data_IF_421860153319
#
_entry.id   IF_421860153319
#
_cell.length_a   1.000
_cell.length_b   1.000
_cell.length_c   1.000
_cell.angle_alpha   90.00
_cell.angle_beta   90.00
_cell.angle_gamma   90.00
#
_symmetry.space_group_name_H-M   'P 1'
#
loop_
_entity.id
_entity.type
_entity.pdbx_description
1 polymer ?
#
# COMPACT_ATOMS: atom_id res chain seq x y z
N UNK A 1 -16.20 34.16 50.74
CA UNK A 1 -15.50 34.41 52.20
C UNK A 1 -14.29 33.66 51.58
N UNK A 2 -12.80 34.16 51.72
CA UNK A 2 -11.39 33.93 51.78
C UNK A 2 -11.49 33.18 53.33
N UNK A 3 -10.34 31.87 52.47
CA UNK A 3 -9.97 30.76 53.67
C UNK A 3 -8.81 31.50 53.98
N UNK A 4 -8.30 31.34 55.07
CA UNK A 4 -7.29 31.98 55.78
C UNK A 4 -5.83 31.64 55.74
N UNK A 5 -4.74 32.45 55.42
CA UNK A 5 -3.44 31.66 55.12
C UNK A 5 -2.85 30.99 56.03
N UNK A 6 -2.77 30.69 57.39
CA UNK A 6 -2.58 29.94 58.60
C UNK A 6 -2.35 28.92 58.57
N UNK A 7 -3.22 27.98 57.52
CA UNK A 7 -2.90 26.46 57.85
C UNK A 7 -1.50 25.70 56.97
N UNK A 8 -0.84 26.66 56.94
CA UNK A 8 0.72 26.27 56.51
C UNK A 8 1.59 26.07 57.56
N UNK A 9 2.62 25.15 57.53
CA UNK A 9 3.62 24.68 58.44
C UNK A 9 4.31 25.77 58.07
N UNK A 10 5.84 26.02 58.52
CA UNK A 10 6.41 26.94 58.65
C UNK A 10 8.09 26.41 57.75
N UNK A 11 8.42 27.17 56.96
CA UNK A 11 9.60 26.74 55.95
C UNK A 11 10.72 27.11 57.08
N UNK A 12 11.37 26.03 57.17
CA UNK A 12 12.78 26.29 58.19
C UNK A 12 13.73 26.98 57.29
N UNK A 13 13.75 28.07 57.71
CA UNK A 13 14.86 29.28 57.53
C UNK A 13 16.42 28.79 57.22
N UNK A 14 17.21 29.88 56.68
CA UNK A 14 18.24 30.26 56.48
C UNK A 14 19.48 28.99 56.37
N UNK A 15 19.56 29.57 55.04
CA UNK A 15 21.05 29.62 55.01
C UNK A 15 22.19 28.57 55.83
N UNK A 16 23.37 27.75 55.26
CA UNK A 16 24.36 27.91 55.51
C UNK A 16 25.26 27.65 54.45
N UNK A 17 26.00 28.53 53.89
CA UNK A 17 26.65 28.72 53.16
C UNK A 17 27.30 27.40 52.33
N UNK A 18 26.86 26.81 51.17
CA UNK A 18 27.27 25.72 50.07
C UNK A 18 27.52 26.58 48.66
N UNK A 19 28.61 26.32 48.16
CA UNK A 19 28.90 27.01 46.44
C UNK A 19 27.99 26.95 45.76
N UNK A 20 27.45 27.71 45.07
CA UNK A 20 26.76 27.53 43.55
C UNK A 20 27.07 26.98 42.96
N UNK A 21 26.43 25.79 42.51
CA UNK A 21 26.56 24.76 41.07
C UNK A 21 27.13 25.57 39.70
N UNK A 22 28.34 25.25 39.58
CA UNK A 22 28.79 26.40 38.01
C UNK A 22 28.14 25.97 36.97
N UNK A 23 27.63 26.59 35.88
CA UNK A 23 26.75 26.30 34.95
C UNK A 23 27.56 25.22 34.31
N UNK A 24 26.95 24.18 34.28
CA UNK A 24 27.63 22.68 32.87
C UNK A 24 27.80 23.46 31.49
N UNK A 25 28.73 23.23 30.89
CA UNK A 25 29.26 23.65 29.71
C UNK A 25 27.95 22.47 28.80
N UNK A 26 27.51 23.17 27.44
CA UNK A 26 26.78 22.57 26.95
C UNK A 26 27.52 21.28 26.52
N UNK A 27 26.37 20.34 26.44
CA UNK A 27 27.19 18.86 26.24
C UNK A 27 27.08 18.71 24.44
N UNK A 28 28.16 18.90 23.99
CA UNK A 28 28.57 18.60 22.46
C UNK A 28 28.41 17.57 22.11
N UNK A 29 27.65 16.59 20.70
CA UNK A 29 27.30 15.93 20.39
C UNK A 29 29.04 14.53 20.59
N UNK A 30 30.00 15.59 20.54
CA UNK A 30 31.39 14.74 20.55
C UNK A 30 31.63 13.56 21.81
N UNK A 31 30.78 14.27 22.86
CA UNK A 31 31.22 13.73 24.22
C UNK A 31 30.87 12.33 24.25
N UNK A 32 29.70 11.96 23.70
CA UNK A 32 28.85 10.69 23.78
C UNK A 32 29.57 9.70 23.25
N UNK A 33 30.58 10.00 22.17
CA UNK A 33 31.56 8.98 21.46
C UNK A 33 32.85 8.70 22.15
N UNK A 34 33.49 10.08 23.05
CA UNK A 34 34.37 9.99 23.32
C UNK A 34 34.11 8.65 24.97
N UNK A 35 32.71 8.51 25.74
CA UNK A 35 32.69 7.75 26.63
C UNK A 35 33.44 6.35 26.13
N UNK A 36 34.24 5.75 27.25
CA UNK A 36 34.30 4.23 27.16
C UNK A 36 32.89 3.69 27.54
N UNK A 37 32.84 2.16 27.32
CA UNK A 37 31.68 1.95 27.47
C UNK A 37 31.65 0.94 28.55
N UNK A 38 30.87 2.00 29.77
CA UNK A 38 30.91 1.70 31.16
C UNK A 38 29.24 0.37 30.42
N UNK A 39 29.96 -0.74 30.94
CA UNK A 39 28.63 -1.90 30.88
C UNK A 39 27.66 -1.81 30.05
N UNK A 40 27.81 -2.34 28.70
CA UNK A 40 26.48 -2.69 27.97
C UNK A 40 25.73 -3.51 29.05
N UNK A 41 24.81 -3.37 29.60
CA UNK A 41 23.48 -4.19 29.73
C UNK A 41 23.65 -5.14 28.65
N UNK A 42 23.43 -5.71 28.61
CA UNK A 42 23.85 -7.24 27.20
C UNK A 42 22.30 -7.36 27.32
N UNK A 43 21.55 -6.31 26.50
CA UNK A 43 20.27 -7.01 25.96
C UNK A 43 20.07 -8.33 25.60
N UNK A 44 19.49 -9.38 26.20
CA UNK A 44 19.83 -10.90 25.68
C UNK A 44 18.96 -10.64 24.21
N UNK A 45 19.45 -10.85 23.44
CA UNK A 45 18.36 -10.80 22.08
C UNK A 45 18.83 -12.04 21.75
N UNK A 46 17.84 -12.73 22.11
CA UNK A 46 17.67 -14.37 22.21
C UNK A 46 16.87 -14.18 20.38
N UNK A 47 17.66 -15.18 19.43
CA UNK A 47 16.63 -15.83 18.31
C UNK A 47 15.89 -16.07 18.27
N UNK A 48 14.36 -15.65 18.32
CA UNK A 48 13.23 -16.23 18.93
C UNK A 48 13.12 -17.13 17.45
N UNK A 49 13.43 -18.24 16.79
CA UNK A 49 12.92 -18.81 15.48
C UNK A 49 11.29 -18.71 15.60
N UNK A 50 11.14 -18.69 13.89
CA UNK A 50 9.84 -18.48 14.51
C UNK A 50 9.29 -19.87 14.79
N UNK A 51 8.63 -20.63 15.43
CA UNK A 51 7.99 -21.78 15.68
C UNK A 51 6.46 -21.81 15.28
N UNK A 52 5.79 -21.07 15.14
CA UNK A 52 4.11 -21.20 14.35
C UNK A 52 4.18 -20.34 13.09
N UNK A 53 4.13 -21.94 11.99
CA UNK A 53 3.38 -21.79 11.26
C UNK A 53 2.17 -21.16 11.44
N UNK A 54 1.92 -20.26 11.38
CA UNK A 54 0.55 -19.12 10.79
C UNK A 54 -0.67 -19.41 10.18
N UNK A 55 -0.96 -20.65 10.80
CA UNK A 55 -2.19 -21.30 9.85
C UNK A 55 -3.59 -20.22 9.58
N UNK A 56 -3.82 -19.71 9.01
CA UNK A 56 -4.81 -19.02 8.99
C UNK A 56 -6.51 -19.96 9.27
N UNK A 57 -6.93 -19.54 9.57
CA UNK A 57 -7.97 -20.82 9.42
C UNK A 57 -9.05 -20.71 8.40
N UNK A 58 -9.68 -21.11 7.71
CA UNK A 58 -9.98 -21.25 6.67
C UNK A 58 -11.40 -20.49 6.46
N UNK A 59 -12.33 -20.21 7.45
CA UNK A 59 -13.21 -19.01 8.22
C UNK A 59 -12.55 -17.68 7.78
N UNK A 60 -11.78 -17.27 8.31
CA UNK A 60 -11.53 -16.40 8.49
C UNK A 60 -10.69 -15.58 6.81
N UNK A 61 -10.17 -16.84 6.38
CA UNK A 61 -10.23 -16.72 4.46
C UNK A 61 -11.33 -16.51 4.21
N UNK A 62 -12.73 -17.27 4.22
CA UNK A 62 -13.76 -16.71 3.80
C UNK A 62 -14.61 -15.45 3.91
N UNK A 63 -14.54 -14.99 5.07
CA UNK A 63 -14.91 -13.94 5.59
C UNK A 63 -13.91 -12.68 4.90
N UNK A 64 -12.80 -12.86 5.04
CA UNK A 64 -11.64 -11.81 3.75
C UNK A 64 -12.14 -11.86 2.66
N UNK A 65 -12.67 -12.86 1.87
CA UNK A 65 -12.89 -13.23 0.79
C UNK A 65 -14.53 -11.71 -0.10
N UNK A 66 -15.34 -12.29 1.40
CA UNK A 66 -16.69 -11.91 1.03
C UNK A 66 -16.54 -9.92 1.19
N UNK A 67 -15.58 -9.64 2.38
CA UNK A 67 -15.75 -8.89 1.94
C UNK A 67 -14.78 -7.60 0.85
N UNK A 68 -13.65 -8.49 0.32
CA UNK A 68 -13.44 -8.13 -0.99
C UNK A 68 -13.65 -8.18 -2.12
N UNK A 69 -15.29 -8.93 -2.01
CA UNK A 69 -15.80 -9.55 -3.60
C UNK A 69 -16.19 -8.22 -4.61
N UNK A 70 -16.14 -7.30 -4.29
CA UNK A 70 -16.50 -6.20 -5.18
C UNK A 70 -14.88 -5.50 -5.68
N UNK A 71 -13.78 -6.31 -5.70
CA UNK A 71 -12.52 -5.88 -5.69
C UNK A 71 -11.69 -6.01 -6.74
N UNK A 72 -11.24 -5.26 -7.79
CA UNK A 72 -10.10 -5.80 -8.56
C UNK A 72 -8.94 -4.98 -8.53
N UNK A 73 -7.58 -5.69 -8.71
CA UNK A 73 -6.61 -5.73 -8.86
C UNK A 73 -5.87 -5.52 -10.24
N UNK A 74 -5.48 -3.84 -10.32
CA UNK A 74 -4.59 -3.51 -11.40
C UNK A 74 -3.16 -3.15 -11.55
N UNK A 75 -2.55 -3.60 -12.49
CA UNK A 75 -1.64 -2.70 -13.54
C UNK A 75 -1.43 -1.83 -14.29
N UNK A 76 -0.61 -1.02 -14.50
CA UNK A 76 -0.22 -0.43 -15.48
C UNK A 76 0.91 -1.40 -16.60
N UNK A 77 0.89 -1.22 -17.65
CA UNK A 77 2.41 -1.42 -18.48
C UNK A 77 2.88 -0.87 -18.65
N UNK A 78 4.72 -0.65 -18.11
CA UNK A 78 5.43 -0.45 -18.28
C UNK A 78 5.25 1.06 -16.91
N UNK A 79 5.89 2.08 -17.24
CA UNK A 79 6.35 2.91 -15.84
C UNK A 79 5.00 2.88 -15.17
N UNK A 80 4.81 3.02 -14.21
CA UNK A 80 4.01 3.09 -12.47
C UNK A 80 3.54 4.56 -12.93
N UNK A 81 1.78 5.33 -13.05
CA UNK A 81 1.63 5.94 -13.02
C UNK A 81 1.15 6.63 -11.97
N UNK A 82 1.13 8.00 -11.48
CA UNK A 82 1.05 8.76 -10.70
C UNK A 82 -0.57 8.67 -10.26
N UNK A 83 -0.91 8.16 -8.68
CA UNK A 83 -2.15 7.88 -7.98
C UNK A 83 -3.30 9.38 -8.72
N UNK A 84 -3.30 10.29 -8.53
CA UNK A 84 -4.02 11.22 -8.99
C UNK A 84 -4.43 11.25 -10.43
N UNK A 85 -3.69 10.70 -11.55
CA UNK A 85 -3.65 10.76 -12.82
C UNK A 85 -4.65 9.81 -13.11
N UNK A 86 -3.99 8.80 -12.32
CA UNK A 86 -4.51 6.96 -12.59
C UNK A 86 -6.08 7.18 -12.06
N UNK A 87 -6.78 7.53 -10.76
CA UNK A 87 -7.77 8.07 -10.31
C UNK A 87 -8.51 9.02 -11.37
N UNK A 88 -8.12 10.53 -11.41
CA UNK A 88 -8.58 11.14 -13.04
C UNK A 88 -9.13 10.32 -13.74
N UNK A 89 -8.17 9.03 -14.65
CA UNK A 89 -8.44 8.75 -15.85
C UNK A 89 -9.45 7.74 -15.77
N UNK A 90 -9.03 6.89 -14.38
CA UNK A 90 -10.47 5.93 -14.04
C UNK A 90 -11.86 6.59 -14.09
N UNK A 91 -11.87 7.65 -13.55
CA UNK A 91 -13.27 8.21 -13.17
C UNK A 91 -13.55 8.84 -14.55
N UNK A 92 -12.93 8.95 -15.45
CA UNK A 92 -12.89 9.67 -16.59
C UNK A 92 -13.42 8.83 -17.67
N UNK A 93 -12.87 7.66 -17.49
CA UNK A 93 -13.28 5.93 -18.66
C UNK A 93 -14.65 5.27 -17.89
N UNK A 94 -14.84 5.11 -16.74
CA UNK A 94 -15.64 4.86 -16.33
C UNK A 94 -17.16 5.67 -15.78
N UNK A 95 -17.68 5.53 -16.49
CA UNK A 95 -19.31 6.12 -16.23
C UNK A 95 -19.73 5.37 -14.95
N UNK A 96 -19.38 4.94 -13.71
CA UNK A 96 -19.79 4.22 -12.78
C UNK A 96 -21.42 4.88 -12.45
N UNK A 97 -22.01 3.85 -11.84
CA UNK A 97 -23.26 4.36 -10.98
C UNK A 97 -23.65 4.71 -9.49
N UNK A 98 -22.63 4.22 -9.38
CA UNK A 98 -21.96 4.48 -7.88
C UNK A 98 -20.17 4.67 -7.35
N UNK A 99 -19.47 4.84 -6.58
CA UNK A 99 -18.07 4.82 -6.38
C UNK A 99 -17.39 3.73 -6.18
N UNK A 100 -16.02 4.26 -6.54
CA UNK A 100 -15.01 3.28 -6.19
C UNK A 100 -13.78 3.92 -5.36
N UNK A 101 -12.82 2.82 -4.71
CA UNK A 101 -11.66 3.72 -3.77
C UNK A 101 -11.06 2.86 -4.64
N UNK A 102 -9.84 3.75 -4.55
CA UNK A 102 -8.17 3.58 -5.32
C UNK A 102 -7.26 3.41 -4.03
N UNK A 103 -6.48 2.34 -4.18
CA UNK A 103 -5.59 2.08 -3.15
C UNK A 103 -4.48 1.19 -3.85
N UNK A 104 -3.65 2.22 -3.65
CA UNK A 104 -1.83 1.70 -4.42
C UNK A 104 -1.69 0.36 -3.17
N UNK A 105 -0.86 -0.59 -4.07
CA UNK A 105 -0.63 -1.44 -3.03
C UNK A 105 1.11 -1.25 -4.16
N UNK A 106 2.16 -2.37 -3.08
CA UNK A 106 3.49 -2.90 -3.76
C UNK A 106 3.20 -2.94 -4.78
N UNK A 107 4.70 -3.18 -5.62
CA UNK A 107 5.15 -3.79 -7.21
C UNK A 107 4.25 -3.37 -8.38
N UNK A 108 3.88 -1.74 -7.82
CA UNK A 108 3.00 -0.89 -9.05
C UNK A 108 1.53 -1.41 -9.63
N UNK A 109 1.12 -2.57 -8.37
CA UNK A 109 -0.20 -3.01 -8.17
C UNK A 109 -1.06 -2.06 -8.03
N UNK A 110 -2.10 -1.40 -7.85
CA UNK A 110 -3.71 -1.12 -7.64
C UNK A 110 -4.56 -2.06 -7.24
N UNK A 111 -5.40 -1.45 -5.94
CA UNK A 111 -6.67 -2.43 -5.34
C UNK A 111 -7.47 -1.25 -5.54
N UNK A 112 -9.09 -1.70 -6.34
CA UNK A 112 -10.30 -1.04 -6.58
C UNK A 112 -11.03 -1.75 -5.96
N UNK A 113 -11.75 -0.85 -4.25
CA UNK A 113 -13.04 -1.48 -4.30
C UNK A 113 -14.28 -0.83 -4.58
N UNK A 114 -14.73 -1.57 -5.64
CA UNK A 114 -16.87 -0.99 -5.93
C UNK A 114 -17.46 -0.91 -5.13
N UNK A 115 -18.41 -0.16 -5.24
CA UNK A 115 -19.40 -0.18 -3.96
C UNK A 115 -20.50 -0.87 -4.84
N UNK A 116 -21.02 -0.87 -5.65
CA UNK A 116 -21.74 -1.64 -6.85
C UNK A 116 -21.20 -2.78 -7.41
N UNK A 117 -21.92 -3.99 -7.80
CA UNK A 117 -21.69 -5.12 -8.21
C UNK A 117 -22.21 -4.85 -9.94
N UNK A 118 -22.98 -4.24 -10.51
CA UNK A 118 -23.19 -3.73 -11.59
C UNK A 118 -21.66 -2.87 -12.37
N UNK A 119 -21.20 -2.44 -11.16
CA UNK A 119 -19.99 -0.90 -11.68
C UNK A 119 -18.70 -1.97 -11.97
N UNK A 120 -18.65 -3.02 -11.16
CA UNK A 120 -17.49 -3.73 -10.76
C UNK A 120 -17.66 -4.72 -12.07
N UNK A 121 -18.43 -5.21 -12.51
CA UNK A 121 -18.69 -6.39 -13.21
C UNK A 121 -18.65 -6.03 -14.92
N UNK A 122 -19.26 -4.66 -15.18
CA UNK A 122 -18.78 -3.55 -16.25
C UNK A 122 -17.73 -3.37 -16.46
N UNK A 123 -16.92 -3.04 -15.33
CA UNK A 123 -15.45 -3.12 -15.57
C UNK A 123 -14.67 -4.15 -15.68
N UNK A 124 -15.00 -5.13 -15.50
CA UNK A 124 -14.31 -6.97 -15.37
C UNK A 124 -14.24 -7.07 -16.84
N UNK A 125 -15.92 -6.86 -17.17
CA UNK A 125 -15.93 -7.19 -18.36
C UNK A 125 -15.89 -6.25 -19.54
N UNK A 126 -15.65 -5.01 -19.74
CA UNK A 126 -15.45 -4.31 -20.75
C UNK A 126 -14.54 -3.88 -21.12
N UNK A 127 -13.48 -5.07 -20.94
CA UNK A 127 -12.52 -5.12 -22.15
C UNK A 127 -10.89 -4.50 -21.75
N UNK A 128 -10.51 -4.91 -22.49
CA UNK A 128 -8.80 -3.78 -22.32
C UNK A 128 -8.88 -2.22 -22.00
N UNK A 129 -8.77 -2.03 -21.00
CA UNK A 129 -8.80 -0.54 -20.42
C UNK A 129 -7.29 0.13 -20.71
N UNK A 130 -7.76 1.13 -21.63
CA UNK A 130 -6.66 2.45 -21.74
C UNK A 130 -6.81 3.17 -21.10
N UNK A 131 -5.70 3.21 -19.81
CA UNK A 131 -5.89 4.91 -18.74
C UNK A 131 -4.03 5.03 -19.04
N UNK A 132 -4.37 6.51 -19.38
CA UNK A 132 -3.28 7.38 -19.59
C UNK A 132 -2.29 7.23 -20.79
N UNK A 133 -3.04 6.55 -22.04
CA UNK A 133 -2.39 6.34 -23.24
C UNK A 133 -2.00 5.23 -23.28
N UNK A 134 -1.91 4.07 -21.85
CA UNK A 134 -1.18 2.56 -21.55
C UNK A 134 -2.27 1.80 -21.28
N UNK A 135 -2.02 0.47 -21.63
CA UNK A 135 -3.06 -0.65 -21.16
C UNK A 135 -3.16 -0.65 -19.71
N UNK A 136 -4.02 -0.56 -19.46
CA UNK A 136 -4.51 -1.15 -17.92
C UNK A 136 -4.64 -2.25 -17.70
N UNK A 137 -4.03 -3.50 -16.88
CA UNK A 137 -4.73 -4.91 -16.62
C UNK A 137 -5.77 -4.85 -15.61
N UNK A 138 -6.66 -5.63 -15.75
CA UNK A 138 -7.78 -5.69 -14.41
C UNK A 138 -7.76 -6.89 -14.51
N UNK A 139 -7.93 -7.61 -13.09
CA UNK A 139 -7.92 -8.96 -12.46
C UNK A 139 -8.80 -8.65 -11.29
N UNK A 140 -9.77 -9.63 -11.07
CA UNK A 140 -10.32 -9.81 -9.90
C UNK A 140 -9.23 -10.61 -8.69
N UNK A 141 -9.62 -9.51 -7.73
CA UNK A 141 -8.89 -10.04 -6.24
C UNK A 141 -9.46 -11.17 -5.63
N UNK A 142 -8.20 -12.05 -5.19
CA UNK A 142 -8.30 -13.29 -4.84
C UNK A 142 -6.91 -13.51 -3.50
N UNK A 143 -7.44 -14.29 -2.79
CA UNK A 143 -6.62 -14.30 -1.63
C UNK A 143 -5.15 -15.29 -1.88
N UNK A 144 -5.58 -15.96 -2.98
CA UNK A 144 -4.08 -16.67 -3.49
C UNK A 144 -3.55 -15.80 -4.53
N UNK A 145 -3.95 -14.48 -4.97
CA UNK A 145 -3.36 -13.28 -5.71
C UNK A 145 -2.10 -13.35 -5.03
N UNK A 146 -0.97 -13.96 -5.97
CA UNK A 146 -0.15 -13.76 -6.12
C UNK A 146 0.54 -12.51 -6.84
N UNK A 147 1.15 -11.52 -6.65
CA UNK A 147 1.36 -10.48 -7.90
C UNK A 147 2.64 -10.90 -8.22
N UNK A 148 2.38 -11.47 -9.88
CA UNK A 148 2.98 -11.64 -10.51
C UNK A 148 2.96 -10.48 -11.93
N UNK A 149 3.79 -9.74 -12.18
CA UNK A 149 3.75 -8.90 -13.35
C UNK A 149 4.56 -9.65 -14.49
N UNK A 150 3.38 -10.08 -15.57
CA UNK A 150 3.66 -10.56 -16.57
C UNK A 150 4.38 -9.39 -17.53
N UNK A 151 5.45 -9.15 -17.48
CA UNK A 151 6.16 -8.22 -18.01
C UNK A 151 7.16 -8.82 -19.45
N UNK A 152 7.09 -10.01 -19.13
CA UNK A 152 7.77 -10.91 -20.22
C UNK A 152 6.53 -12.40 -20.88
N UNK A 153 5.32 -12.31 -20.34
CA UNK A 153 4.53 -13.16 -20.97
C UNK A 153 3.61 -12.48 -21.84
N UNK A 154 3.57 -13.35 -22.58
CA UNK A 154 2.87 -13.31 -23.81
C UNK A 154 1.16 -12.74 -23.17
N UNK A 155 0.52 -11.38 -23.10
CA UNK A 155 -0.97 -11.46 -22.19
C UNK A 155 -2.03 -11.35 -23.58
N UNK A 156 -2.59 -12.80 -23.64
CA UNK A 156 -3.35 -12.73 -25.11
C UNK A 156 -4.38 -11.75 -24.60
N UNK A 157 -4.69 -10.76 -25.60
CA UNK A 157 -5.52 -10.10 -25.33
C UNK A 157 -6.14 -10.12 -26.73
N UNK A 158 -7.88 -10.10 -26.48
CA UNK A 158 -8.95 -10.46 -27.52
C UNK A 158 -8.82 -9.46 -28.58
N UNK A 159 -8.33 -8.71 -29.71
CA UNK A 159 -9.11 -8.20 -30.55
C UNK A 159 -9.71 -7.77 -31.77
N UNK A 160 -11.02 -7.62 -31.53
CA UNK A 160 -12.00 -7.82 -32.81
C UNK A 160 -11.56 -6.59 -33.27
N UNK A 161 -11.05 -6.89 -34.94
CA UNK A 161 -10.82 -6.46 -36.30
C UNK A 161 -12.05 -6.08 -36.69
N UNK A 162 -12.54 -5.19 -36.69
CA UNK A 162 -13.41 -4.67 -37.80
C UNK A 162 -13.53 -4.62 -39.20
N UNK A 163 -14.10 -4.93 -39.98
CA UNK A 163 -13.65 -4.35 -41.53
C UNK A 163 -12.38 -5.06 -42.05
N UNK A 164 -11.84 -5.82 -41.80
CA UNK A 164 -10.71 -6.77 -42.55
C UNK A 164 -11.41 -7.10 -43.88
N UNK A 165 -10.30 -6.44 -44.87
CA UNK A 165 -10.21 -6.52 -45.99
C UNK A 165 -10.78 -7.75 -46.49
N UNK A 166 -11.35 -8.33 -47.66
CA UNK A 166 -11.40 -9.56 -48.34
C UNK A 166 -10.06 -10.10 -48.62
N UNK A 167 -9.12 -9.07 -49.58
CA UNK A 167 -8.06 -9.55 -49.67
C UNK A 167 -6.98 -10.40 -48.71
N UNK A 168 -7.42 -10.03 -47.33
CA UNK A 168 -6.27 -10.65 -46.35
C UNK A 168 -7.13 -11.98 -45.45
N UNK A 169 -8.34 -12.37 -46.08
CA UNK A 169 -8.90 -13.88 -45.66
C UNK A 169 -8.29 -14.57 -46.76
N UNK A 170 -6.87 -14.92 -46.72
CA UNK A 170 -5.74 -15.89 -47.36
C UNK A 170 -5.04 -16.79 -46.56
N UNK A 171 -5.32 -18.31 -46.16
CA UNK A 171 -4.75 -19.15 -45.62
C UNK A 171 -3.18 -18.63 -45.36
N UNK A 172 -2.56 -17.97 -46.23
CA UNK A 172 -1.28 -17.50 -45.84
C UNK A 172 -1.07 -15.84 -44.86
N UNK A 173 -2.19 -15.18 -44.56
CA UNK A 173 -1.74 -14.06 -43.94
C UNK A 173 -1.95 -14.67 -42.23
N UNK A 174 -2.24 -15.59 -41.61
CA UNK A 174 -1.90 -16.45 -40.40
C UNK A 174 -0.83 -16.44 -39.65
N UNK A 175 0.05 -15.81 -40.29
CA UNK A 175 1.60 -15.77 -39.19
C UNK A 175 1.82 -14.80 -38.27
N UNK A 176 0.48 -13.66 -38.81
CA UNK A 176 1.24 -12.14 -38.26
C UNK A 176 0.44 -12.12 -36.82
N UNK A 177 -0.79 -13.11 -36.33
CA UNK A 177 -1.99 -12.79 -35.49
C UNK A 177 -1.33 -14.07 -34.56
N UNK A 178 -0.34 -14.38 -34.27
CA UNK A 178 -0.19 -15.07 -32.88
C UNK A 178 1.36 -15.08 -32.44
N UNK A 179 1.78 -13.02 -31.98
CA UNK A 179 3.09 -12.70 -31.45
C UNK A 179 2.84 -11.71 -30.43
#
# INVERSE_FOLDING_TARGET
MALNPLDFPPMLGSSVLGVPPQPLPPATYASNLSSSPSSSDEFPMSFVSPTKKLSFKTDDLTEGKNFWHLSLVGYSIGQRPYYERLLAAMNKAWKLKGSFSLLSLADDFFLLKFTSAEDFDMVRTGGPWFLLGKPFILQEWSPKFKPKRDETGSIPLWIKILDLPLALWTPAAKPCLNH
#
